data_IF_034656776838
#
_entry.id   IF_034656776838
#
_cell.length_a   1.000
_cell.length_b   1.000
_cell.length_c   1.000
_cell.angle_alpha   90.00
_cell.angle_beta   90.00
_cell.angle_gamma   90.00
#
_symmetry.space_group_name_H-M   'P 1'
#
loop_
_entity.id
_entity.type
_entity.pdbx_description
1 polymer ?
#
# COMPACT_ATOMS: atom_id res chain seq x y z
N UNK A 1 6.31 14.43 10.43
CA UNK A 1 6.62 13.16 10.59
C UNK A 1 8.30 13.45 10.78
N UNK A 2 9.16 13.86 10.49
CA UNK A 2 10.50 14.22 11.14
C UNK A 2 10.27 14.34 12.36
N UNK A 3 9.59 15.56 13.30
CA UNK A 3 9.15 15.74 14.17
C UNK A 3 8.86 14.32 15.25
N UNK A 4 8.41 12.98 14.77
CA UNK A 4 7.61 11.93 14.93
C UNK A 4 8.70 11.09 15.10
N UNK A 5 9.95 11.31 14.18
CA UNK A 5 11.25 10.45 14.13
C UNK A 5 12.04 10.74 15.72
N UNK A 6 11.99 12.48 15.50
CA UNK A 6 12.86 12.79 16.77
C UNK A 6 12.25 11.90 18.15
N UNK A 7 11.29 11.94 18.42
CA UNK A 7 10.35 11.66 19.64
C UNK A 7 10.74 10.12 19.43
N UNK A 8 10.33 9.31 18.18
CA UNK A 8 11.04 8.04 18.42
C UNK A 8 12.33 7.90 18.89
N UNK A 9 13.35 8.45 18.41
CA UNK A 9 14.75 8.20 18.60
C UNK A 9 14.84 8.62 19.98
N UNK A 10 14.34 9.38 21.14
CA UNK A 10 14.11 10.05 22.21
C UNK A 10 13.75 8.80 23.30
N UNK A 11 12.54 7.83 22.72
CA UNK A 11 11.97 6.67 23.55
C UNK A 11 12.75 5.48 23.19
N UNK A 12 13.21 5.09 22.39
CA UNK A 12 13.95 4.21 21.43
C UNK A 12 15.10 4.08 22.70
N UNK A 13 15.68 2.88 23.25
CA UNK A 13 17.00 2.70 23.62
C UNK A 13 17.56 1.96 22.37
N UNK A 14 19.08 2.23 23.09
CA UNK A 14 20.09 2.37 22.44
C UNK A 14 20.29 1.19 21.21
N UNK A 15 20.52 1.06 20.23
CA UNK A 15 20.21 0.04 19.30
C UNK A 15 19.01 -0.76 19.15
N UNK A 16 17.84 0.03 19.38
CA UNK A 16 16.58 0.17 19.73
C UNK A 16 16.39 -0.45 18.15
N UNK A 17 15.14 -0.99 18.00
CA UNK A 17 14.54 -1.41 16.52
C UNK A 17 13.51 -0.28 15.93
N UNK A 18 13.32 0.12 15.57
CA UNK A 18 12.02 1.29 14.31
C UNK A 18 11.89 0.69 13.69
N UNK A 19 10.47 0.00 12.88
CA UNK A 19 10.26 -0.86 11.81
C UNK A 19 9.27 0.21 11.19
N UNK A 20 9.82 0.65 9.86
CA UNK A 20 8.18 1.45 8.91
C UNK A 20 7.86 0.26 8.32
N UNK A 21 6.19 0.20 8.59
CA UNK A 21 5.45 -0.59 7.86
C UNK A 21 4.65 0.02 6.64
N UNK A 22 4.65 0.48 5.71
CA UNK A 22 3.54 1.01 4.85
C UNK A 22 2.95 0.60 3.56
N UNK A 23 1.81 1.03 2.86
CA UNK A 23 1.90 0.95 1.95
C UNK A 23 2.70 1.80 0.63
N UNK A 24 2.67 0.96 -0.68
CA UNK A 24 3.42 2.31 -1.93
C UNK A 24 2.86 2.24 -2.56
N UNK A 25 2.33 3.67 -2.81
CA UNK A 25 1.60 3.81 -4.50
C UNK A 25 2.64 2.83 -5.51
N UNK A 26 1.64 2.28 -6.09
CA UNK A 26 2.59 1.98 -7.65
C UNK A 26 0.92 0.92 -8.45
N UNK A 27 0.76 1.68 -8.62
CA UNK A 27 -0.64 1.40 -9.36
C UNK A 27 -0.89 -0.04 -9.32
N UNK A 28 -1.64 -0.66 -7.79
CA UNK A 28 -2.01 -1.80 -7.79
C UNK A 28 -2.96 -2.32 -8.63
N UNK A 29 -2.56 -3.76 -8.89
CA UNK A 29 -3.51 -4.46 -9.61
C UNK A 29 -5.18 -4.34 -9.06
N UNK A 30 -5.32 -4.97 -10.03
CA UNK A 30 -7.02 -5.01 -9.58
C UNK A 30 -7.33 -6.45 -10.54
N UNK A 31 -7.80 -7.70 -9.43
CA UNK A 31 -7.95 -8.51 -9.97
C UNK A 31 -9.38 -9.25 -10.00
N UNK A 32 -9.32 -10.65 -10.97
CA UNK A 32 -10.96 -10.87 -10.43
C UNK A 32 -9.91 -12.93 -10.14
N UNK A 33 -10.81 -12.80 -8.79
CA UNK A 33 -9.79 -14.33 -8.69
C UNK A 33 -11.23 -14.99 -8.21
N UNK A 34 -11.34 -16.82 -8.53
CA UNK A 34 -12.05 -17.75 -8.80
C UNK A 34 -10.90 -19.24 -8.20
N UNK A 35 -11.53 -20.54 -8.45
CA UNK A 35 -10.71 -21.23 -8.26
C UNK A 35 -9.85 -21.71 -9.32
N UNK A 36 -10.57 -21.21 -10.85
CA UNK A 36 -9.74 -21.19 -11.68
C UNK A 36 -8.34 -20.12 -11.92
N UNK A 37 -7.74 -19.60 -10.52
CA UNK A 37 -6.83 -18.63 -10.68
C UNK A 37 -6.74 -17.16 -10.63
N UNK A 38 -6.24 -16.04 -11.27
CA UNK A 38 -6.19 -14.91 -10.95
C UNK A 38 -6.27 -14.59 -12.56
N UNK A 39 -7.09 -13.07 -12.77
CA UNK A 39 -7.26 -12.35 -14.00
C UNK A 39 -6.64 -11.04 -13.21
N UNK A 40 -5.88 -10.35 -14.03
CA UNK A 40 -5.69 -8.89 -13.78
C UNK A 40 -6.61 -7.99 -14.85
N UNK A 41 -7.54 -7.39 -14.37
CA UNK A 41 -8.52 -6.42 -15.43
C UNK A 41 -7.74 -4.91 -15.39
N UNK A 42 -6.75 -4.59 -14.87
CA UNK A 42 -6.63 -3.01 -15.29
C UNK A 42 -6.12 -2.66 -13.90
N UNK A 43 -5.72 -1.61 -13.19
CA UNK A 43 -5.10 -1.56 -12.04
C UNK A 43 -5.34 0.19 -11.39
N UNK A 44 -5.40 0.40 -10.53
CA UNK A 44 -5.66 1.60 -9.38
C UNK A 44 -5.00 2.43 -10.20
N UNK A 45 -5.60 4.25 -10.41
CA UNK A 45 -5.12 5.48 -10.49
C UNK A 45 -4.72 5.52 -9.24
N UNK A 46 -3.10 6.24 -8.99
CA UNK A 46 -2.53 6.47 -7.78
C UNK A 46 -3.06 8.26 -7.67
N UNK A 47 -3.98 8.60 -6.72
CA UNK A 47 -3.93 9.86 -6.80
C UNK A 47 -2.91 11.01 -5.77
N UNK A 48 -3.03 12.78 -6.52
CA UNK A 48 -1.71 13.06 -5.73
C UNK A 48 -1.38 13.31 -4.20
N UNK A 49 -2.67 13.05 -3.78
CA UNK A 49 -2.63 12.84 -2.20
C UNK A 49 -1.57 11.69 -1.97
N UNK A 50 -1.80 10.76 -2.24
CA UNK A 50 -1.02 9.54 -1.81
C UNK A 50 0.77 9.53 -2.44
N UNK A 51 0.21 9.80 -3.82
CA UNK A 51 1.93 9.98 -3.85
C UNK A 51 2.65 11.10 -2.89
N UNK A 52 2.15 12.07 -2.93
CA UNK A 52 2.81 13.04 -1.79
C UNK A 52 2.95 12.43 -0.44
N UNK A 53 2.06 11.98 -0.23
CA UNK A 53 2.15 10.88 1.38
C UNK A 53 3.85 10.30 1.41
N UNK A 54 3.59 9.37 0.44
CA UNK A 54 4.79 8.42 0.06
C UNK A 54 5.80 9.28 0.10
N UNK A 55 6.28 9.77 -0.78
CA UNK A 55 6.82 10.97 -0.81
C UNK A 55 7.67 11.58 0.60
N UNK A 56 6.62 12.27 0.94
CA UNK A 56 6.81 12.88 2.53
C UNK A 56 7.39 11.97 3.44
N UNK A 57 7.06 10.63 3.84
CA UNK A 57 7.56 9.52 4.61
C UNK A 57 8.99 8.98 4.01
N UNK A 58 9.13 8.70 2.87
CA UNK A 58 10.53 8.21 2.21
C UNK A 58 11.33 9.76 2.64
N UNK A 59 11.33 10.90 2.35
CA UNK A 59 11.66 11.99 2.70
C UNK A 59 12.51 12.21 4.10
N UNK A 60 11.43 11.67 4.88
CA UNK A 60 11.36 12.02 6.41
C UNK A 60 12.04 10.46 6.89
N UNK A 61 12.28 9.75 6.05
CA UNK A 61 13.14 8.54 6.67
C UNK A 61 14.90 9.03 6.70
N UNK A 62 14.88 9.26 5.00
CA UNK A 62 16.29 9.81 4.41
C UNK A 62 16.47 11.20 5.12
N UNK A 63 16.16 11.64 5.85
CA UNK A 63 16.55 12.78 6.96
C UNK A 63 16.80 12.38 8.24
N UNK A 64 16.12 11.13 8.76
CA UNK A 64 16.53 10.55 9.93
C UNK A 64 17.83 9.67 9.97
N UNK A 65 18.47 9.14 8.66
CA UNK A 65 19.67 8.44 8.43
C UNK A 65 20.47 9.35 8.70
N UNK A 66 20.25 10.55 7.48
CA UNK A 66 21.60 11.52 7.32
C UNK A 66 21.62 12.10 8.65
N UNK A 67 21.25 12.22 9.03
CA UNK A 67 20.95 12.90 10.62
C UNK A 67 22.07 11.93 11.45
N UNK A 68 22.16 10.89 11.30
CA UNK A 68 22.51 9.56 12.35
C UNK A 68 21.48 9.16 13.18
N UNK A 69 20.37 9.20 13.16
CA UNK A 69 18.94 8.98 14.15
C UNK A 69 18.91 7.00 14.02
N UNK A 70 19.03 6.92 12.83
CA UNK A 70 18.65 5.46 12.30
C UNK A 70 19.45 5.11 11.21
N UNK A 71 20.62 3.96 11.34
CA UNK A 71 20.69 3.37 10.30
C UNK A 71 19.80 2.21 9.96
N UNK A 72 19.56 2.11 8.73
CA UNK A 72 18.88 0.96 7.49
C UNK A 72 19.47 0.07 7.59
N UNK A 73 18.69 -1.41 8.56
CA UNK A 73 19.20 -2.78 8.16
C UNK A 73 19.06 -3.70 6.89
N UNK A 74 17.30 -3.62 6.88
CA UNK A 74 16.54 -3.99 5.65
C UNK A 74 15.45 -3.56 5.27
N UNK A 75 15.27 -3.85 4.54
CA UNK A 75 14.24 -3.42 3.12
C UNK A 75 13.79 -4.32 1.77
N UNK A 76 12.41 -4.46 2.83
CA UNK A 76 11.68 -5.72 1.55
C UNK A 76 10.17 -4.95 1.22
N UNK A 77 9.77 -5.25 0.26
CA UNK A 77 8.45 -5.45 0.09
C UNK A 77 7.71 -6.64 -0.75
N UNK A 78 6.14 -6.55 -0.30
CA UNK A 78 5.18 -7.90 -0.25
C UNK A 78 4.09 -7.65 -0.66
N UNK A 79 3.30 -8.54 -0.94
CA UNK A 79 2.09 -7.54 -1.46
C UNK A 79 1.15 -8.09 -0.71
N UNK A 80 0.18 -7.43 0.17
CA UNK A 80 -1.35 -7.35 0.67
C UNK A 80 -2.28 -7.53 -0.02
N UNK A 81 -3.29 -8.68 0.24
CA UNK A 81 -4.31 -9.24 -0.80
C UNK A 81 -5.50 -8.43 0.09
N UNK A 82 -6.29 -7.18 -0.99
CA UNK A 82 -7.52 -7.03 -0.48
C UNK A 82 -8.68 -7.90 -1.28
N UNK A 83 -9.78 -8.81 -0.56
CA UNK A 83 -11.08 -9.26 -1.59
C UNK A 83 -12.09 -8.64 -1.23
N UNK A 84 -12.95 -8.42 -1.69
CA UNK A 84 -14.65 -8.46 -1.54
C UNK A 84 -15.46 -9.28 -2.69
N UNK A 85 -16.24 -9.59 -2.28
CA UNK A 85 -17.15 -10.91 -2.67
C UNK A 85 -17.70 -9.91 -4.20
N UNK A 86 -17.54 -8.84 -4.41
CA UNK A 86 -18.54 -7.78 -5.68
C UNK A 86 -17.77 -6.99 -6.17
N UNK A 87 -17.46 -6.47 -7.32
CA UNK A 87 -16.89 -5.32 -7.96
C UNK A 87 -17.49 -3.86 -6.94
N UNK A 88 -18.87 -4.04 -6.57
CA UNK A 88 -19.48 -2.97 -5.97
C UNK A 88 -19.25 -2.80 -4.23
N UNK A 89 -18.58 -3.80 -3.80
CA UNK A 89 -18.56 -4.09 -2.53
C UNK A 89 -16.74 -2.99 -2.53
N UNK A 90 -16.33 -3.71 -3.77
CA UNK A 90 -14.69 -2.91 -4.02
C UNK A 90 -14.95 -1.54 -4.09
N UNK A 91 -15.28 -1.16 -5.20
CA UNK A 91 -15.75 0.31 -5.31
C UNK A 91 -16.16 1.19 -4.34
N UNK A 92 -17.13 0.55 -3.47
CA UNK A 92 -17.67 1.79 -2.23
C UNK A 92 -16.39 1.67 -1.27
N UNK A 93 -15.58 0.45 -1.28
CA UNK A 93 -14.39 0.53 -0.03
C UNK A 93 -13.67 1.63 -0.88
N UNK A 94 -13.11 1.50 -1.98
CA UNK A 94 -11.95 2.45 -2.08
C UNK A 94 -12.51 4.16 -2.00
N UNK A 95 -13.80 4.29 -2.71
CA UNK A 95 -14.31 5.24 -2.14
C UNK A 95 -14.42 5.90 -0.42
N UNK A 96 -15.00 5.50 0.31
CA UNK A 96 -14.86 5.99 1.91
C UNK A 96 -13.37 5.17 2.38
N UNK A 97 -12.51 4.56 2.00
CA UNK A 97 -11.53 4.15 2.81
C UNK A 97 -10.56 4.66 1.87
N UNK A 98 -10.02 4.74 0.83
CA UNK A 98 -8.93 4.87 -0.02
C UNK A 98 -9.30 6.40 -0.81
N UNK A 99 -10.23 7.27 -0.61
CA UNK A 99 -10.56 8.06 -1.32
C UNK A 99 -9.68 9.21 -1.68
N UNK A 100 -8.83 9.08 -0.57
CA UNK A 100 -7.38 10.50 -0.99
C UNK A 100 -6.09 10.13 -1.59
N UNK A 101 -6.03 8.66 -1.57
CA UNK A 101 -4.48 8.28 -2.09
C UNK A 101 -5.34 7.38 -3.94
N UNK A 102 -5.99 6.96 -3.39
CA UNK A 102 -6.15 5.75 -5.24
C UNK A 102 -7.63 6.00 -5.17
N UNK A 103 -7.59 5.88 -6.26
CA UNK A 103 -8.87 5.59 -7.36
C UNK A 103 -9.68 4.51 -8.65
N UNK A 104 -10.63 4.65 -8.96
CA UNK A 104 -10.76 3.42 -9.69
C UNK A 104 -11.33 3.82 -10.96
N UNK A 105 -10.65 3.43 -12.13
CA UNK A 105 -11.38 4.17 -13.32
C UNK A 105 -12.44 3.86 -14.13
N UNK A 106 -12.97 4.11 -14.38
CA UNK A 106 -14.54 3.93 -15.04
C UNK A 106 -14.27 2.50 -15.76
N UNK A 107 -13.51 2.67 -16.43
CA UNK A 107 -12.86 1.54 -17.46
C UNK A 107 -11.95 0.30 -16.88
N UNK A 108 -11.79 0.51 -15.54
CA UNK A 108 -11.09 -0.43 -15.25
C UNK A 108 -12.27 -1.05 -14.47
N UNK A 109 -13.51 -0.37 -13.78
CA UNK A 109 -14.24 -0.74 -13.04
C UNK A 109 -15.06 -1.86 -13.86
N UNK A 110 -15.68 -1.11 -15.36
CA UNK A 110 -16.37 -1.90 -16.24
C UNK A 110 -15.82 -3.20 -16.66
N UNK A 111 -14.36 -3.65 -16.35
CA UNK A 111 -13.38 -4.64 -16.97
C UNK A 111 -14.13 -5.63 -15.61
N UNK A 112 -13.78 -4.91 -14.66
CA UNK A 112 -13.68 -5.88 -13.45
C UNK A 112 -15.32 -6.68 -13.40
N UNK A 113 -16.26 -5.81 -13.31
CA UNK A 113 -17.53 -6.21 -13.58
C UNK A 113 -17.76 -7.09 -14.35
N UNK A 114 -17.37 -6.95 -15.66
CA UNK A 114 -17.67 -8.06 -17.24
C UNK A 114 -16.89 -9.27 -16.22
N UNK A 115 -15.60 -8.80 -16.25
CA UNK A 115 -14.79 -10.40 -15.63
C UNK A 115 -15.12 -11.31 -14.57
N UNK A 116 -16.01 -10.59 -13.83
CA UNK A 116 -16.77 -10.84 -12.84
C UNK A 116 -18.06 -11.69 -13.02
N UNK A 117 -18.63 -11.12 -13.70
CA UNK A 117 -19.73 -11.54 -13.89
C UNK A 117 -19.96 -13.18 -15.02
N UNK A 118 -18.77 -12.88 -15.50
CA UNK A 118 -18.55 -14.48 -16.55
C UNK A 118 -17.59 -14.94 -15.56
N UNK A 119 -16.99 -14.93 -14.74
CA UNK A 119 -16.46 -16.43 -13.64
C UNK A 119 -17.40 -16.81 -12.96
N UNK A 120 -16.67 -17.90 -12.15
CA UNK A 120 -17.66 -18.94 -11.85
C UNK A 120 -18.21 -18.44 -10.08
N UNK A 121 -18.94 -18.96 -9.87
CA UNK A 121 -20.03 -18.43 -8.83
C UNK A 121 -19.11 -18.30 -7.50
N UNK A 122 -17.87 -18.74 -7.51
CA UNK A 122 -17.29 -18.19 -6.35
C UNK A 122 -15.92 -17.43 -6.51
N UNK A 123 -16.04 -16.44 -7.75
CA UNK A 123 -15.69 -15.55 -7.47
C UNK A 123 -15.52 -14.29 -7.08
N UNK A 124 -14.11 -13.76 -6.70
CA UNK A 124 -14.25 -12.85 -5.96
C UNK A 124 -13.26 -11.54 -6.89
N UNK A 125 -13.01 -9.92 -6.49
CA UNK A 125 -12.00 -8.97 -6.94
C UNK A 125 -10.86 -9.36 -5.37
N UNK A 126 -10.23 -8.51 -6.41
CA UNK A 126 -9.35 -8.10 -5.10
C UNK A 126 -8.77 -7.37 -5.61
N UNK A 127 -7.11 -6.52 -5.10
CA UNK A 127 -6.68 -5.32 -5.61
C UNK A 127 -5.24 -6.17 -4.15
N UNK A 128 -4.09 -6.10 -5.19
CA UNK A 128 -2.73 -6.86 -4.47
C UNK A 128 -2.26 -5.29 -4.02
N UNK A 129 -2.10 -4.84 -3.30
CA UNK A 129 -1.29 -3.88 -2.84
C UNK A 129 0.06 -4.09 -2.60
N UNK A 130 1.28 -3.16 -2.56
CA UNK A 130 2.37 -3.23 -2.76
C UNK A 130 2.36 -2.85 -1.14
N UNK A 131 3.46 -3.63 -0.75
CA UNK A 131 3.71 -2.81 1.16
C UNK A 131 5.15 -2.93 1.19
N UNK A 132 5.96 -2.06 2.14
CA UNK A 132 7.12 -1.47 2.07
C UNK A 132 7.09 -2.19 4.00
N UNK A 133 8.42 -2.78 3.94
CA UNK A 133 8.71 -2.66 5.47
C UNK A 133 10.25 -2.56 5.41
N UNK A 134 10.75 -1.79 6.13
CA UNK A 134 11.90 -0.86 6.82
C UNK A 134 12.40 -1.54 8.20
N UNK A 135 13.64 -1.81 8.26
CA UNK A 135 13.92 -2.22 9.37
C UNK A 135 15.06 -1.25 10.10
N UNK A 136 14.83 -0.69 11.21
CA UNK A 136 16.50 0.62 11.75
C UNK A 136 16.67 0.27 12.32
N UNK A 137 17.81 0.47 12.92
CA UNK A 137 18.48 0.73 14.50
C UNK A 137 18.72 2.25 14.74
N UNK A 138 18.68 2.34 16.37
CA UNK A 138 18.86 3.75 16.56
C UNK A 138 20.39 3.38 16.84
N UNK A 139 21.22 4.43 16.13
CA UNK A 139 22.52 4.50 16.48
C UNK A 139 23.33 5.57 17.74
N UNK A 140 22.08 6.21 17.95
CA UNK A 140 22.76 7.21 19.02
C UNK A 140 22.34 6.64 20.56
#
# INVERSE_FOLDING_TARGET
>A
MVHALEEIGRVLTRQGTLIDLRPMADRWPVEVLSSRGRQEVGRVTDLPQGLADDQAANEAMRQGENAALFKRQLEETFPLYYTWNSPKEMQEYIEEEWMDFAGLDEDVWLRARSAWALADADARVGIRAKMLITRWIKTS
#
